data_IF_014871192868
#
_entry.id   IF_014871192868
#
_cell.length_a   1.000
_cell.length_b   1.000
_cell.length_c   1.000
_cell.angle_alpha   90.00
_cell.angle_beta   90.00
_cell.angle_gamma   90.00
#
_symmetry.space_group_name_H-M   'P 1'
#
loop_
_entity.id
_entity.type
_entity.pdbx_description
1 polymer ?
#
# COMPACT_ATOMS: atom_id res chain seq x y z
N UNK A 1 28.19 -11.60 14.02
CA UNK A 1 28.65 -11.04 12.67
C UNK A 1 29.96 -10.80 12.10
N UNK A 2 30.76 -11.34 11.10
CA UNK A 2 32.30 -10.97 11.19
C UNK A 2 32.03 -10.22 9.89
N UNK A 3 33.56 -9.08 10.31
CA UNK A 3 33.69 -8.21 9.89
C UNK A 3 33.13 -8.19 8.16
N UNK A 4 33.81 -8.75 7.54
CA UNK A 4 33.19 -9.25 5.81
C UNK A 4 31.99 -8.94 5.73
N UNK A 5 31.11 -9.82 6.69
CA UNK A 5 29.65 -9.94 6.73
C UNK A 5 29.14 -8.32 6.81
N UNK A 6 29.64 -7.82 8.12
CA UNK A 6 29.08 -6.31 7.94
C UNK A 6 28.93 -5.63 6.96
N UNK A 7 30.53 -5.94 6.65
CA UNK A 7 30.77 -4.78 5.44
C UNK A 7 30.15 -5.10 3.86
N UNK A 8 29.44 -6.64 3.47
CA UNK A 8 28.74 -6.93 2.67
C UNK A 8 26.66 -6.26 3.05
N UNK A 9 26.69 -6.22 4.18
CA UNK A 9 25.41 -5.84 5.04
C UNK A 9 25.13 -4.19 4.87
N UNK A 10 26.30 -3.73 4.89
CA UNK A 10 26.75 -2.22 4.90
C UNK A 10 26.80 -2.08 3.37
N UNK A 11 27.16 -2.39 2.13
CA UNK A 11 27.24 -2.66 0.88
C UNK A 11 26.41 -2.98 0.14
N UNK A 12 25.10 -3.83 0.83
CA UNK A 12 23.62 -3.79 0.38
C UNK A 12 22.63 -2.84 0.63
N UNK A 13 22.94 -1.97 1.85
CA UNK A 13 22.23 -1.24 2.62
C UNK A 13 22.73 0.37 1.83
N UNK A 14 23.69 0.05 0.90
CA UNK A 14 24.53 1.41 0.32
C UNK A 14 23.09 1.66 -0.77
N UNK A 15 23.19 3.12 -0.84
CA UNK A 15 21.98 3.60 -2.32
C UNK A 15 22.87 3.18 -3.64
N UNK A 16 22.11 2.56 -4.53
CA UNK A 16 22.34 2.03 -5.81
C UNK A 16 23.14 3.75 -6.06
N UNK A 17 23.97 3.67 -6.61
CA UNK A 17 25.22 4.86 -7.37
C UNK A 17 24.28 5.59 -8.68
N UNK A 18 23.34 4.91 -9.18
CA UNK A 18 22.67 4.74 -10.10
C UNK A 18 21.00 5.04 -9.87
N UNK A 19 20.92 5.24 -8.55
CA UNK A 19 19.62 5.63 -7.80
C UNK A 19 19.64 6.63 -6.82
N UNK A 20 19.40 7.98 -7.70
CA UNK A 20 19.25 8.81 -7.01
C UNK A 20 18.18 9.28 -5.89
N UNK A 21 19.07 8.99 -4.40
CA UNK A 21 18.73 9.06 -3.16
C UNK A 21 17.62 10.27 -2.73
N UNK A 22 17.14 11.27 -3.76
CA UNK A 22 16.49 12.00 -3.29
C UNK A 22 15.04 12.02 -4.32
N UNK A 23 15.12 10.97 -5.22
CA UNK A 23 14.17 10.54 -5.69
C UNK A 23 13.37 9.36 -5.40
N UNK A 24 13.67 8.40 -4.29
CA UNK A 24 13.05 7.50 -3.59
C UNK A 24 12.61 7.72 -2.39
N UNK A 25 11.37 7.51 -2.06
CA UNK A 25 11.02 8.09 -0.83
C UNK A 25 11.35 6.71 0.49
N UNK A 26 11.84 5.55 -0.46
CA UNK A 26 11.87 4.53 0.62
C UNK A 26 13.71 4.10 0.79
N UNK A 27 13.79 3.17 1.23
CA UNK A 27 14.80 3.00 2.10
C UNK A 27 14.85 1.21 1.54
N UNK A 28 14.79 1.03 0.15
CA UNK A 28 14.92 -0.06 -0.33
C UNK A 28 15.83 -0.23 -1.30
N UNK A 29 16.75 -1.28 -0.84
CA UNK A 29 17.50 -1.66 -1.45
C UNK A 29 16.95 -2.39 -2.98
N UNK A 30 18.44 -2.50 -4.01
CA UNK A 30 18.34 -3.20 -5.11
C UNK A 30 17.67 -4.78 -5.40
N UNK A 31 17.41 -5.57 -3.79
CA UNK A 31 16.63 -6.77 -3.79
C UNK A 31 15.30 -6.68 -3.49
N UNK A 32 14.54 -5.35 -3.13
CA UNK A 32 13.31 -5.50 -2.45
C UNK A 32 12.70 -4.51 -3.76
N UNK A 33 11.61 -5.25 -4.14
CA UNK A 33 10.18 -4.78 -4.83
C UNK A 33 9.66 -4.16 -4.31
N UNK A 34 9.34 -2.95 -4.10
CA UNK A 34 8.38 -2.70 -3.08
C UNK A 34 6.94 -2.54 -3.99
N UNK A 35 5.86 -3.01 -2.98
CA UNK A 35 4.42 -2.92 -3.77
C UNK A 35 3.87 -1.90 -3.76
N UNK A 36 3.59 -1.31 -1.83
CA UNK A 36 2.79 -0.16 -1.73
C UNK A 36 3.42 0.90 -2.15
N UNK A 37 4.71 1.12 -2.22
CA UNK A 37 5.36 2.11 -2.81
C UNK A 37 6.06 2.09 -3.99
N UNK A 38 5.33 1.21 -4.96
CA UNK A 38 6.02 0.91 -6.05
C UNK A 38 5.66 2.07 -7.05
N UNK A 39 6.50 2.65 -7.73
CA UNK A 39 6.56 4.08 -8.55
C UNK A 39 6.46 4.70 -8.17
N UNK A 40 6.81 5.45 -6.37
CA UNK A 40 7.14 6.06 -5.82
C UNK A 40 8.50 7.00 -6.36
N UNK A 41 8.59 7.91 -6.98
CA UNK A 41 10.20 8.55 -6.88
C UNK A 41 10.31 9.63 -5.96
N UNK A 42 10.20 10.51 -5.30
CA UNK A 42 9.81 11.65 -4.36
C UNK A 42 9.10 12.48 -4.92
N UNK A 43 9.50 12.98 -5.90
CA UNK A 43 8.55 14.09 -6.63
C UNK A 43 7.34 13.26 -7.44
N UNK A 44 6.61 12.57 -7.81
CA UNK A 44 5.60 12.41 -8.26
C UNK A 44 4.21 12.36 -7.33
N UNK A 45 4.13 13.17 -6.48
CA UNK A 45 2.85 12.71 -4.88
C UNK A 45 1.88 13.58 -5.75
N UNK A 46 2.15 14.48 -6.81
CA UNK A 46 0.68 15.25 -6.67
C UNK A 46 -0.71 14.20 -7.27
N UNK A 47 -1.78 14.63 -7.19
CA UNK A 47 -3.32 14.36 -7.91
C UNK A 47 -2.53 13.54 -9.28
N UNK A 48 -2.30 14.32 -10.17
CA UNK A 48 -1.83 14.42 -11.88
C UNK A 48 -0.98 13.02 -11.73
N UNK A 49 0.15 12.88 -10.71
CA UNK A 49 0.74 11.74 -11.09
C UNK A 49 0.44 10.66 -9.97
N UNK A 50 -0.51 10.26 -9.70
CA UNK A 50 -1.54 9.28 -8.60
C UNK A 50 -2.27 8.60 -9.92
N UNK A 51 -3.29 9.59 -10.46
CA UNK A 51 -3.26 9.47 -11.90
C UNK A 51 -3.18 8.72 -12.51
N UNK A 52 -1.74 9.68 -13.46
CA UNK A 52 -0.90 9.13 -14.10
C UNK A 52 -0.47 7.31 -14.08
N UNK A 53 -0.74 6.85 -12.85
CA UNK A 53 -0.11 5.39 -12.62
C UNK A 53 -1.32 4.54 -12.23
N UNK A 54 -2.53 4.78 -12.73
CA UNK A 54 -3.40 3.96 -12.15
C UNK A 54 -4.27 4.32 -10.90
N UNK A 55 -4.20 5.64 -10.20
CA UNK A 55 -4.57 5.94 -9.44
C UNK A 55 -6.49 6.20 -9.18
N UNK A 56 -7.07 5.57 -8.90
CA UNK A 56 -8.69 5.81 -8.72
C UNK A 56 -8.98 4.45 -10.07
N UNK A 57 -8.36 3.33 -10.52
CA UNK A 57 -9.07 2.80 -11.41
C UNK A 57 -10.01 1.70 -10.90
N UNK A 58 -9.13 1.24 -9.50
CA UNK A 58 -9.72 0.42 -8.55
C UNK A 58 -11.59 1.03 -8.66
N UNK A 59 -11.26 1.87 -8.38
CA UNK A 59 -12.32 3.07 -7.72
C UNK A 59 -13.55 3.04 -8.80
N UNK A 60 -13.06 3.46 -9.92
CA UNK A 60 -13.69 3.94 -11.61
C UNK A 60 -14.59 2.21 -11.69
N UNK A 61 -13.52 1.65 -11.82
CA UNK A 61 -14.19 0.15 -12.17
C UNK A 61 -15.58 -0.30 -10.92
N UNK A 62 -15.40 -0.21 -9.20
CA UNK A 62 -16.29 -0.70 -9.18
C UNK A 62 -17.74 0.53 -8.90
N UNK A 63 -17.16 1.64 -9.34
CA UNK A 63 -18.44 2.67 -9.35
C UNK A 63 -19.44 2.59 -11.02
N UNK A 64 -18.39 1.88 -12.01
CA UNK A 64 -18.84 1.71 -13.16
C UNK A 64 -19.63 0.11 -13.60
N UNK A 65 -19.28 -0.71 -13.33
CA UNK A 65 -19.40 -2.06 -13.31
C UNK A 65 -20.79 -2.52 -12.49
N UNK A 66 -21.33 -1.66 -11.69
CA UNK A 66 -22.48 -2.44 -10.74
C UNK A 66 -21.99 -3.25 -9.84
N UNK A 67 -20.89 -3.15 -9.09
CA UNK A 67 -20.00 -4.24 -8.26
C UNK A 67 -20.47 -4.10 -6.93
N UNK A 68 -21.25 -5.02 -6.48
CA UNK A 68 -21.75 -5.32 -5.19
C UNK A 68 -20.60 -4.55 -3.71
N UNK A 69 -21.52 -4.19 -2.98
CA UNK A 69 -20.25 -3.88 -1.91
C UNK A 69 -19.95 -5.78 -1.18
N UNK A 70 -20.52 -6.89 -1.71
CA UNK A 70 -20.26 -8.19 -0.91
C UNK A 70 -19.33 -8.55 -1.92
N UNK A 71 -19.23 -8.13 -3.30
CA UNK A 71 -18.28 -8.23 -4.38
C UNK A 71 -16.84 -7.92 -4.00
N UNK A 72 -16.85 -6.37 -3.89
CA UNK A 72 -15.82 -5.55 -2.89
C UNK A 72 -14.97 -6.52 -1.57
N UNK A 73 -15.86 -6.98 -0.91
CA UNK A 73 -15.57 -7.75 0.21
C UNK A 73 -14.75 -8.82 -0.31
N UNK A 74 -15.75 -9.52 -1.40
CA UNK A 74 -14.92 -11.05 -2.02
C UNK A 74 -13.63 -10.65 -2.54
N UNK A 75 -13.68 -9.56 -2.90
CA UNK A 75 -11.96 -9.24 -3.66
C UNK A 75 -10.73 -9.08 -2.68
N UNK A 76 -11.58 -8.22 -1.98
CA UNK A 76 -10.17 -7.97 -0.75
C UNK A 76 -10.15 -9.10 0.19
N UNK A 77 -10.84 -9.83 0.20
CA UNK A 77 -10.61 -11.36 1.14
C UNK A 77 -9.54 -12.30 0.26
N UNK A 78 -9.76 -12.23 -1.25
CA UNK A 78 -8.82 -12.77 -1.76
C UNK A 78 -7.54 -12.37 -2.28
N UNK A 79 -7.75 -10.65 -2.28
CA UNK A 79 -6.14 -10.77 -2.33
C UNK A 79 -5.26 -11.10 -1.26
N UNK A 80 -6.04 -11.46 0.00
CA UNK A 80 -5.37 -11.52 1.16
C UNK A 80 -4.37 -10.50 2.01
N UNK A 81 -4.77 -9.04 1.58
CA UNK A 81 -4.47 -8.39 2.50
C UNK A 81 -4.86 -7.84 3.70
N UNK A 82 -3.81 -7.52 4.55
CA UNK A 82 -3.50 -7.10 6.28
C UNK A 82 -3.79 -5.71 6.85
N UNK A 83 -3.92 -5.51 7.62
CA UNK A 83 -3.68 -4.15 8.16
C UNK A 83 -2.46 -3.86 8.30
N UNK A 84 -2.05 -2.65 8.43
CA UNK A 84 -0.32 -2.47 8.60
C UNK A 84 -0.17 -1.58 9.40
N UNK A 85 -1.11 -1.16 10.40
CA UNK A 85 -0.90 -1.05 12.17
C UNK A 85 0.09 -1.78 13.04
N UNK A 86 0.66 -3.16 12.49
CA UNK A 86 0.81 -3.98 13.52
C UNK A 86 0.43 -5.24 13.45
N UNK A 87 -1.12 -5.18 14.09
CA UNK A 87 -1.80 -6.46 14.38
C UNK A 87 -1.55 -7.73 13.01
N UNK A 88 -1.80 -6.94 11.62
CA UNK A 88 -1.91 -7.44 10.81
C UNK A 88 -3.51 -8.47 10.51
N UNK A 89 -4.39 -7.66 11.19
CA UNK A 89 -5.27 -8.44 10.72
C UNK A 89 -6.22 -8.18 9.54
N UNK A 90 -7.02 -9.27 9.11
CA UNK A 90 -6.98 -9.29 7.39
C UNK A 90 -8.47 -8.68 7.11
N UNK A 91 -8.36 -7.41 5.85
CA UNK A 91 -8.77 -6.30 6.24
C UNK A 91 -10.26 -6.82 5.97
N UNK A 92 -10.34 -7.76 4.40
CA UNK A 92 -11.47 -8.30 3.94
C UNK A 92 -12.40 -8.70 5.03
N UNK A 93 -11.91 -9.56 5.94
CA UNK A 93 -12.84 -10.03 7.60
C UNK A 93 -13.22 -8.32 8.00
N UNK A 94 -12.56 -7.88 8.38
CA UNK A 94 -12.62 -6.35 9.25
C UNK A 94 -13.56 -5.88 8.25
N UNK A 95 -13.62 -5.86 7.20
CA UNK A 95 -14.90 -4.92 6.40
C UNK A 95 -16.22 -5.95 6.30
N UNK A 96 -16.23 -7.36 6.18
CA UNK A 96 -17.48 -8.21 6.49
C UNK A 96 -18.26 -8.33 7.80
N UNK A 97 -17.50 -7.14 8.92
CA UNK A 97 -17.89 -7.02 10.09
C UNK A 97 -19.43 -5.81 9.93
N UNK A 98 -19.03 -4.67 8.94
CA UNK A 98 -19.44 -3.81 8.87
C UNK A 98 -21.25 -3.96 8.85
N UNK A 99 -22.23 -3.25 9.81
CA UNK A 99 -23.13 -3.84 9.93
C UNK A 99 -24.41 -3.03 9.08
N UNK A 100 -24.69 -3.36 7.83
CA UNK A 100 -25.39 -3.62 6.81
C UNK A 100 -27.18 -2.76 7.26
N UNK A 101 -27.35 -3.70 7.86
CA UNK A 101 -28.52 -3.09 8.57
C UNK A 101 -29.05 -1.91 9.59
N UNK A 102 -27.61 -1.13 9.99
CA UNK A 102 -27.46 -0.12 10.62
C UNK A 102 -28.43 1.22 10.31
N UNK A 103 -29.73 1.39 10.83
CA UNK A 103 -30.27 2.58 10.50
C UNK A 103 -30.01 4.18 10.28
N UNK A 104 -28.80 4.23 11.28
CA UNK A 104 -28.14 5.40 11.27
C UNK A 104 -26.90 5.92 10.36
N UNK A 105 -26.11 6.92 10.10
CA UNK A 105 -25.30 7.78 9.81
C UNK A 105 -24.17 6.61 10.27
N UNK A 106 -23.51 6.38 8.88
CA UNK A 106 -22.07 5.51 9.16
C UNK A 106 -20.89 6.40 8.81
N UNK A 107 -19.70 5.93 9.66
CA UNK A 107 -18.51 6.90 9.55
C UNK A 107 -17.43 6.07 9.11
N UNK A 108 -16.37 6.01 8.32
CA UNK A 108 -15.39 6.15 8.02
C UNK A 108 -13.94 6.22 8.79
N UNK A 109 -13.44 6.49 9.41
CA UNK A 109 -11.89 7.13 10.31
C UNK A 109 -10.93 6.59 9.14
N UNK A 110 -10.01 7.04 8.80
CA UNK A 110 -9.03 6.58 8.08
C UNK A 110 -7.41 6.85 8.75
N UNK A 111 -7.11 6.01 9.43
CA UNK A 111 -5.80 6.06 10.31
C UNK A 111 -4.63 5.76 9.35
N UNK A 112 -4.31 7.13 8.68
CA UNK A 112 -3.04 7.18 7.72
C UNK A 112 -1.84 7.41 8.12
N UNK A 113 -1.60 7.92 9.24
CA UNK A 113 -0.47 8.22 9.80
C UNK A 113 -0.18 7.57 11.25
N UNK A 114 0.27 6.43 10.83
CA UNK A 114 0.84 5.04 11.63
C UNK A 114 2.61 5.58 11.76
N UNK A 115 3.17 6.27 12.37
CA UNK A 115 4.38 5.98 12.88
C UNK A 115 5.28 4.89 13.67
#
# INVERSE_FOLDING_TARGET
MSAPELQRFAQALAPDPGNDPSRTMCLHGRHIQPQIMAGLDGNNWRLADYVKRGGYEALRKVLTSGMKPEDVIAEVKASGLRGRGGAGFPTGLKWSFMPRAFPGQKYLVCNSDEG
#
